data_IF_290150836350
#
_entry.id   IF_290150836350
#
_cell.length_a   1.000
_cell.length_b   1.000
_cell.length_c   1.000
_cell.angle_alpha   90.00
_cell.angle_beta   90.00
_cell.angle_gamma   90.00
#
_symmetry.space_group_name_H-M   'P 1'
#
loop_
_entity.id
_entity.type
_entity.pdbx_description
1 polymer ?
#
# COMPACT_ATOMS: atom_id res chain seq x y z
N UNK A 1 6.80 -2.57 18.70
CA UNK A 1 5.24 -2.47 17.79
C UNK A 1 5.52 -2.46 16.24
N UNK A 2 4.96 -3.64 15.83
CA UNK A 2 4.83 -3.65 14.15
C UNK A 2 3.08 -2.95 14.04
N UNK A 3 2.93 -2.40 14.41
CA UNK A 3 1.47 -1.40 14.00
C UNK A 3 2.07 -0.41 13.68
N UNK A 4 1.07 0.70 12.59
CA UNK A 4 1.26 1.92 12.25
C UNK A 4 2.31 2.89 13.23
N UNK A 5 3.11 3.54 12.41
CA UNK A 5 3.93 4.36 13.11
C UNK A 5 3.40 5.90 13.73
N UNK A 6 3.13 6.79 12.67
CA UNK A 6 2.30 7.52 13.44
C UNK A 6 1.06 7.17 14.99
N UNK A 7 -0.04 5.99 14.65
CA UNK A 7 -0.57 5.94 15.40
C UNK A 7 0.37 5.39 16.58
N UNK A 8 0.88 4.32 16.49
CA UNK A 8 2.05 3.72 17.52
C UNK A 8 2.64 5.24 18.15
N UNK A 9 3.52 6.55 17.54
CA UNK A 9 3.74 7.09 18.88
C UNK A 9 3.32 8.33 18.95
N UNK A 10 1.91 8.41 18.13
CA UNK A 10 1.28 9.74 18.68
C UNK A 10 -0.25 9.76 18.98
N UNK A 11 -0.41 8.55 19.30
CA UNK A 11 -1.74 8.15 19.54
C UNK A 11 -1.47 7.57 20.88
N UNK A 12 -1.34 5.91 21.00
CA UNK A 12 -0.79 4.85 21.76
C UNK A 12 0.37 5.81 22.60
N UNK A 13 1.57 6.09 22.49
CA UNK A 13 2.13 6.99 23.57
C UNK A 13 2.14 8.18 23.73
N UNK A 14 1.26 8.94 23.11
CA UNK A 14 0.98 10.18 23.28
C UNK A 14 1.85 11.15 22.71
N UNK A 15 2.65 10.79 22.06
CA UNK A 15 4.22 11.79 21.91
C UNK A 15 5.46 11.91 23.28
N UNK A 16 5.12 10.80 24.04
CA UNK A 16 6.12 11.17 25.16
C UNK A 16 7.41 10.65 24.93
N UNK A 17 7.68 10.07 23.70
CA UNK A 17 9.29 9.64 23.95
C UNK A 17 9.56 10.06 22.01
N UNK A 18 9.59 11.29 21.66
CA UNK A 18 10.08 12.28 20.62
C UNK A 18 10.79 12.72 20.61
N UNK A 19 11.89 12.88 19.55
CA UNK A 19 12.91 14.08 19.53
C UNK A 19 12.68 15.04 18.34
N UNK A 20 13.26 15.69 18.03
CA UNK A 20 13.21 16.90 17.29
C UNK A 20 13.65 15.73 15.94
N UNK A 21 13.59 15.13 15.71
CA UNK A 21 14.45 14.16 14.17
C UNK A 21 13.33 13.35 13.97
N UNK A 22 12.52 12.65 15.28
CA UNK A 22 11.35 12.17 15.16
C UNK A 22 10.25 13.08 14.55
N UNK A 23 10.07 14.26 15.03
CA UNK A 23 8.81 15.39 14.69
C UNK A 23 9.30 15.85 13.08
N UNK A 24 10.69 16.18 12.61
CA UNK A 24 10.54 16.61 11.71
C UNK A 24 10.19 15.55 10.61
N UNK A 25 10.57 13.79 10.90
CA UNK A 25 10.20 13.01 10.24
C UNK A 25 8.43 12.89 9.87
N UNK A 26 7.77 12.81 10.73
CA UNK A 26 6.73 12.72 10.55
C UNK A 26 6.01 14.41 9.94
N UNK A 27 6.84 15.33 10.09
CA UNK A 27 5.74 16.78 9.58
C UNK A 27 6.63 17.11 7.82
N UNK A 28 7.76 16.97 7.90
CA UNK A 28 8.61 17.28 6.49
C UNK A 28 8.43 16.15 5.84
N UNK A 29 8.90 14.69 6.26
CA UNK A 29 9.29 13.87 5.20
C UNK A 29 8.26 13.38 4.22
N UNK A 30 8.58 13.26 2.64
CA UNK A 30 7.41 12.37 1.88
C UNK A 30 6.73 10.96 2.27
N UNK A 31 5.89 11.01 1.93
CA UNK A 31 5.25 9.58 3.03
C UNK A 31 4.83 8.82 1.23
N UNK A 32 5.34 7.80 1.05
CA UNK A 32 4.51 6.85 -0.12
C UNK A 32 2.93 7.14 -0.58
N UNK A 33 2.57 7.50 -1.85
CA UNK A 33 1.32 7.57 -2.07
C UNK A 33 0.40 6.66 -1.69
N UNK A 34 -0.87 6.87 -1.14
CA UNK A 34 -1.74 6.18 -1.20
C UNK A 34 -2.12 5.51 -2.38
N UNK A 35 -3.58 4.74 -2.55
CA UNK A 35 -3.58 4.09 -3.29
C UNK A 35 -5.54 3.76 -3.76
N UNK A 36 -5.70 3.58 -5.03
CA UNK A 36 -7.15 3.10 -5.39
C UNK A 36 -6.91 1.89 -6.27
N UNK A 37 -7.17 0.96 -5.64
CA UNK A 37 -6.87 -0.68 -6.38
C UNK A 37 -8.48 -0.94 -6.78
N UNK A 38 -8.44 -1.21 -7.95
CA UNK A 38 -9.54 -1.86 -9.04
C UNK A 38 -9.16 -3.57 -9.11
N UNK A 39 -9.87 -4.55 -8.64
CA UNK A 39 -9.70 -5.95 -8.73
C UNK A 39 -11.06 -6.43 -9.70
N UNK A 40 -10.79 -7.05 -10.52
CA UNK A 40 -11.52 -7.85 -11.71
C UNK A 40 -11.20 -9.07 -11.18
N UNK A 41 -12.68 -10.29 -11.17
CA UNK A 41 -12.57 -11.63 -11.67
C UNK A 41 -13.20 -12.08 -12.81
N UNK A 42 -12.05 -12.12 -13.53
CA UNK A 42 -13.24 -12.91 -14.90
C UNK A 42 -12.95 -13.74 -15.42
N UNK A 43 -13.87 -14.54 -15.57
CA UNK A 43 -14.07 -15.56 -16.56
C UNK A 43 -13.60 -15.94 -17.79
N UNK A 44 -12.21 -15.76 -17.73
CA UNK A 44 -10.93 -15.86 -19.08
C UNK A 44 -10.10 -16.30 -18.56
N UNK A 45 -8.95 -17.03 -18.99
CA UNK A 45 -7.12 -16.12 -19.14
C UNK A 45 -7.09 -15.46 -20.18
N UNK A 46 -5.66 -15.10 -20.26
CA UNK A 46 -4.49 -14.09 -20.91
C UNK A 46 -3.68 -14.97 -21.80
N UNK A 47 -3.39 -15.78 -21.72
CA UNK A 47 -2.26 -16.61 -22.26
C UNK A 47 -1.29 -16.12 -22.93
N UNK A 48 -1.51 -15.34 -23.84
CA UNK A 48 -0.54 -14.79 -24.96
C UNK A 48 -0.16 -12.83 -23.81
N UNK A 49 -0.89 -12.48 -22.83
CA UNK A 49 -0.65 -11.38 -21.92
C UNK A 49 0.62 -11.77 -20.97
N UNK A 50 1.63 -10.54 -20.63
CA UNK A 50 2.39 -10.68 -19.73
C UNK A 50 1.45 -10.36 -18.31
N UNK A 51 2.37 -11.32 -17.29
CA UNK A 51 1.95 -10.94 -15.97
C UNK A 51 1.82 -9.50 -15.52
N UNK A 52 2.63 -8.65 -15.97
CA UNK A 52 2.25 -7.14 -15.71
C UNK A 52 2.82 -5.95 -17.24
N UNK A 53 1.74 -5.55 -16.90
CA UNK A 53 1.88 -4.60 -18.01
C UNK A 53 1.55 -2.78 -17.72
N UNK A 54 2.32 -2.06 -18.12
CA UNK A 54 2.09 -0.85 -17.60
C UNK A 54 1.66 -0.41 -18.80
N UNK A 55 0.38 0.12 -18.87
CA UNK A 55 -0.29 1.31 -19.69
C UNK A 55 -0.11 2.16 -19.97
N UNK A 56 0.02 2.85 -21.24
CA UNK A 56 -0.33 4.80 -21.52
C UNK A 56 -1.45 4.49 -21.74
N UNK A 57 -2.39 5.54 -21.75
CA UNK A 57 -3.52 6.37 -22.05
C UNK A 57 -3.24 7.20 -22.73
N UNK A 58 -4.29 7.12 -24.12
CA UNK A 58 -4.58 8.41 -24.37
C UNK A 58 -5.62 9.40 -23.86
N UNK A 59 -6.38 8.77 -22.94
CA UNK A 59 -6.69 10.13 -22.11
C UNK A 59 -6.54 9.34 -20.71
N UNK A 60 -5.83 10.26 -19.93
CA UNK A 60 -5.41 9.86 -18.73
C UNK A 60 -7.17 9.79 -17.57
N UNK A 61 -7.08 8.96 -16.90
CA UNK A 61 -8.10 8.40 -15.93
C UNK A 61 -7.60 9.52 -14.81
N UNK A 62 -9.09 9.98 -14.60
CA UNK A 62 -8.81 10.86 -12.67
C UNK A 62 -9.42 10.05 -11.93
N UNK A 63 -8.49 9.88 -10.92
CA UNK A 63 -8.64 8.88 -9.89
C UNK A 63 -9.47 9.98 -8.90
N UNK A 64 -9.42 10.82 -8.53
CA UNK A 64 -9.57 11.98 -7.78
C UNK A 64 -9.54 13.90 -8.19
N UNK A 65 -9.64 14.78 -7.95
CA UNK A 65 -9.31 16.02 -7.86
C UNK A 65 -8.26 16.65 -7.92
N UNK A 66 -7.13 15.39 -6.90
CA UNK A 66 -5.70 16.03 -7.08
C UNK A 66 -4.69 14.70 -7.85
N UNK A 67 -5.93 14.00 -8.72
CA UNK A 67 -4.72 12.78 -8.78
C UNK A 67 -5.27 12.09 -10.15
N UNK A 68 -4.26 12.57 -11.06
CA UNK A 68 -4.65 12.32 -12.48
C UNK A 68 -3.62 11.74 -13.17
N UNK A 69 -3.09 10.12 -14.04
CA UNK A 69 -2.61 9.18 -14.36
C UNK A 69 -3.08 9.32 -15.65
N UNK A 70 -1.83 9.36 -16.42
CA UNK A 70 -1.51 8.72 -17.66
C UNK A 70 -1.21 7.44 -18.15
N UNK A 71 -0.70 6.71 -17.24
CA UNK A 71 -0.22 4.99 -16.81
C UNK A 71 -1.14 4.55 -15.86
N UNK A 72 -1.62 3.35 -16.30
CA UNK A 72 -2.12 2.71 -14.97
C UNK A 72 -0.99 0.78 -15.24
N UNK A 73 -0.69 0.39 -14.04
CA UNK A 73 0.16 -1.08 -13.66
C UNK A 73 -1.21 -1.53 -13.62
N UNK A 74 -1.10 -2.39 -14.62
CA UNK A 74 -1.81 -4.01 -14.50
C UNK A 74 -1.42 -4.96 -14.08
N UNK A 75 -1.77 -6.09 -13.29
CA UNK A 75 -1.35 -7.21 -12.79
C UNK A 75 -2.21 -8.33 -13.44
N UNK A 76 -1.75 -9.39 -14.33
CA UNK A 76 -2.87 -10.13 -14.57
C UNK A 76 -1.86 -11.39 -13.80
N UNK A 77 -3.32 -12.40 -12.83
CA UNK A 77 -3.09 -13.37 -12.17
C UNK A 77 -2.81 -15.04 -12.62
N UNK A 78 -2.47 -14.80 -13.88
CA UNK A 78 -2.47 -16.23 -14.50
C UNK A 78 -1.66 -16.77 -14.28
N UNK A 79 -0.11 -16.53 -13.27
CA UNK A 79 0.97 -17.17 -13.31
C UNK A 79 0.98 -18.09 -11.99
N UNK A 80 -0.02 -18.06 -11.11
CA UNK A 80 -0.88 -18.75 -10.03
C UNK A 80 -2.45 -19.35 -10.39
N UNK A 81 -2.17 -20.36 -10.65
CA UNK A 81 -3.99 -21.34 -11.00
C UNK A 81 -4.50 -21.46 -9.95
N UNK A 82 -4.07 -21.74 -8.99
CA UNK A 82 -4.53 -21.84 -7.58
C UNK A 82 -4.99 -20.32 -7.15
N UNK A 83 -5.01 -19.38 -7.33
CA UNK A 83 -5.72 -18.18 -7.55
C UNK A 83 -7.35 -17.87 -7.75
N UNK A 84 -7.80 -18.66 -9.03
CA UNK A 84 -8.74 -19.04 -9.06
C UNK A 84 -9.50 -19.67 -9.93
N UNK A 85 -10.56 -19.76 -9.98
CA UNK A 85 -10.95 -21.42 -10.97
C UNK A 85 -10.63 -21.66 -12.03
N UNK A 86 -10.58 -22.83 -12.48
CA UNK A 86 -10.24 -22.82 -13.95
C UNK A 86 -10.49 -22.33 -15.37
N UNK A 87 -9.87 -22.01 -16.03
CA UNK A 87 -10.59 -20.88 -16.89
C UNK A 87 -10.84 -19.36 -16.43
N UNK A 88 -10.50 -18.84 -15.30
CA UNK A 88 -10.92 -17.92 -14.72
C UNK A 88 -9.30 -17.12 -14.18
N UNK A 89 -9.41 -15.70 -13.99
CA UNK A 89 -8.24 -15.10 -13.35
C UNK A 89 -8.24 -13.78 -12.93
N UNK A 90 -7.59 -13.46 -12.05
CA UNK A 90 -7.93 -11.96 -11.36
C UNK A 90 -6.65 -11.06 -11.99
N UNK A 91 -7.64 -9.86 -12.55
CA UNK A 91 -7.02 -8.16 -12.81
C UNK A 91 -6.58 -7.73 -11.45
N UNK A 92 -5.60 -6.65 -11.57
CA UNK A 92 -5.33 -5.86 -10.59
C UNK A 92 -4.96 -4.40 -11.05
N UNK A 93 -5.37 -3.37 -10.96
CA UNK A 93 -5.10 -2.10 -11.48
C UNK A 93 -4.67 -1.10 -10.21
N UNK A 94 -3.68 -0.84 -10.26
CA UNK A 94 -3.02 0.35 -9.29
C UNK A 94 -3.03 2.00 -9.77
N UNK A 95 -3.87 2.78 -8.88
CA UNK A 95 -4.20 3.78 -9.26
C UNK A 95 -3.72 4.48 -8.31
N UNK A 96 -2.25 5.70 -7.92
CA UNK A 96 -2.10 6.27 -7.37
C UNK A 96 -2.43 7.42 -7.08
N UNK A 97 -2.62 7.76 -5.68
CA UNK A 97 -3.00 9.51 -5.39
C UNK A 97 -2.74 9.86 -3.68
N UNK A 98 -2.52 10.67 -3.80
CA UNK A 98 -1.86 11.82 -2.27
C UNK A 98 -3.34 11.81 -1.48
N UNK A 99 -4.53 11.99 -2.17
CA UNK A 99 -5.80 12.70 -1.52
C UNK A 99 -6.14 11.25 -0.66
N UNK A 100 -5.55 11.32 0.38
CA UNK A 100 -6.72 10.51 1.86
C UNK A 100 -7.50 11.27 2.29
N UNK A 101 -7.36 12.47 2.38
CA UNK A 101 -9.11 13.27 2.99
C UNK A 101 -10.04 13.59 2.25
N UNK A 102 -9.91 13.56 1.12
CA UNK A 102 -10.72 13.45 -0.21
C UNK A 102 -11.49 11.92 -0.08
N UNK A 103 -10.92 10.86 -0.15
CA UNK A 103 -11.20 9.44 0.26
C UNK A 103 -11.97 8.99 1.36
N UNK A 104 -11.61 9.41 2.83
CA UNK A 104 -11.65 8.85 3.98
C UNK A 104 -12.77 10.09 4.44
N UNK A 105 -13.04 11.35 3.71
CA UNK A 105 -13.77 12.14 4.17
C UNK A 105 -15.31 11.82 3.42
N UNK A 106 -15.44 11.23 1.67
CA UNK A 106 -16.44 10.58 1.82
C UNK A 106 -17.06 9.41 2.11
N UNK A 107 -15.77 8.39 2.42
CA UNK A 107 -16.20 7.33 3.31
C UNK A 107 -17.10 7.80 4.55
N UNK A 108 -16.36 8.52 5.48
CA UNK A 108 -17.00 9.19 6.94
C UNK A 108 -18.59 9.96 6.33
N UNK A 109 -18.38 10.99 5.61
CA UNK A 109 -20.03 11.79 5.86
C UNK A 109 -20.66 12.00 4.58
N UNK A 110 -20.23 10.89 3.51
CA UNK A 110 -21.10 10.81 2.28
C UNK A 110 -20.82 9.26 1.89
N UNK A 111 -21.34 7.97 2.00
CA UNK A 111 -21.04 6.53 2.06
C UNK A 111 -21.56 6.34 0.26
N UNK A 112 -22.70 7.14 0.38
CA UNK A 112 -22.95 6.85 -1.06
C UNK A 112 -22.48 7.65 -2.08
N UNK A 113 -21.66 8.93 -1.94
CA UNK A 113 -20.92 9.17 -2.98
C UNK A 113 -19.88 8.63 -3.06
N UNK A 114 -18.78 8.28 -1.83
CA UNK A 114 -17.93 7.01 -1.86
C UNK A 114 -18.12 5.95 -2.87
N UNK A 115 -19.74 4.82 -2.86
CA UNK A 115 -19.39 4.16 -3.76
C UNK A 115 -20.00 4.60 -5.02
N UNK A 116 -20.09 5.79 -5.35
CA UNK A 116 -20.57 6.11 -6.76
C UNK A 116 -19.22 6.29 -7.34
N UNK A 117 -18.26 6.89 -6.52
CA UNK A 117 -16.82 7.52 -7.12
C UNK A 117 -16.34 5.95 -7.31
N UNK A 118 -16.10 5.00 -6.32
CA UNK A 118 -15.82 3.31 -6.92
C UNK A 118 -16.39 3.02 -7.98
N UNK A 119 -17.88 3.25 -8.13
CA UNK A 119 -18.14 2.77 -8.82
C UNK A 119 -17.97 3.34 -10.71
N UNK A 120 -17.73 4.64 -10.58
CA UNK A 120 -17.30 5.47 -11.52
C UNK A 120 -15.73 5.25 -12.34
N UNK A 121 -14.49 5.19 -11.16
CA UNK A 121 -13.60 4.24 -11.46
C UNK A 121 -13.34 3.08 -12.52
N UNK A 122 -14.04 2.35 -11.38
CA UNK A 122 -14.17 0.85 -11.85
C UNK A 122 -14.87 0.52 -13.48
N UNK A 123 -16.03 1.48 -13.56
CA UNK A 123 -16.25 1.52 -14.72
C UNK A 123 -15.63 1.84 -15.80
N UNK A 124 -14.52 2.91 -15.74
CA UNK A 124 -13.42 3.72 -16.59
C UNK A 124 -12.65 3.10 -16.24
N UNK A 125 -12.24 1.97 -15.31
CA UNK A 125 -11.17 0.80 -15.59
C UNK A 125 -11.54 0.02 -16.63
N UNK A 126 -12.66 -0.66 -16.46
CA UNK A 126 -13.25 -1.89 -17.76
C UNK A 126 -13.48 -1.10 -18.43
N UNK A 127 -13.45 0.60 -18.96
CA UNK A 127 -13.43 0.42 -20.23
C UNK A 127 -12.13 0.26 -20.75
N UNK A 128 -11.08 1.25 -20.44
CA UNK A 128 -9.98 0.65 -20.67
C UNK A 128 -9.27 -0.41 -20.75
N UNK A 129 -9.41 -1.24 -19.90
CA UNK A 129 -9.07 -2.88 -20.29
C UNK A 129 -10.02 -3.78 -21.15
N UNK A 130 -11.18 -3.16 -21.45
CA UNK A 130 -11.65 -3.79 -22.37
C UNK A 130 -11.15 -3.16 -23.83
N UNK A 131 -10.91 -1.90 -23.94
CA UNK A 131 -9.92 -1.51 -25.10
C UNK A 131 -8.59 -2.01 -25.01
N UNK A 132 -7.91 -2.56 -24.55
CA UNK A 132 -6.47 -3.44 -24.23
C UNK A 132 -6.40 -4.62 -24.60
N UNK A 133 -7.44 -5.21 -23.79
CA UNK A 133 -7.61 -6.80 -23.55
C UNK A 133 -8.43 -7.30 -24.28
N UNK A 134 -10.12 -6.90 -25.30
CA UNK A 134 -10.83 -6.82 -25.77
C UNK A 134 -11.90 -7.65 -24.95
N UNK A 135 -13.12 -7.78 -25.02
CA UNK A 135 -13.97 -8.35 -24.00
C UNK A 135 -14.33 -8.75 -22.98
N UNK A 136 -13.40 -7.63 -22.17
CA UNK A 136 -13.31 -8.15 -20.61
C UNK A 136 -15.21 -7.97 -20.04
N UNK A 137 -15.24 -6.87 -20.57
CA UNK A 137 -16.94 -6.05 -20.09
C UNK A 137 -17.76 -7.41 -19.77
N UNK A 138 -17.72 -8.32 -20.92
CA UNK A 138 -18.70 -9.61 -21.23
C UNK A 138 -18.20 -10.68 -19.91
N UNK A 139 -17.28 -10.80 -19.21
CA UNK A 139 -16.60 -11.86 -18.68
C UNK A 139 -16.14 -11.50 -17.17
N UNK A 140 -16.61 -10.59 -16.91
CA UNK A 140 -16.44 -9.77 -15.31
C UNK A 140 -17.42 -10.67 -14.75
N UNK A 141 -16.84 -11.48 -13.47
CA UNK A 141 -17.50 -11.89 -12.84
C UNK A 141 -17.89 -10.66 -11.36
N UNK A 142 -16.74 -10.54 -11.14
CA UNK A 142 -16.89 -9.38 -9.67
C UNK A 142 -15.76 -8.44 -9.47
N UNK A 143 -16.05 -7.14 -9.34
CA UNK A 143 -15.31 -6.48 -9.07
C UNK A 143 -14.76 -5.58 -7.57
N UNK A 144 -13.77 -5.40 -7.29
CA UNK A 144 -13.20 -5.00 -5.72
C UNK A 144 -12.78 -3.72 -6.04
N UNK A 145 -12.82 -2.34 -5.34
CA UNK A 145 -12.20 -0.99 -5.02
C UNK A 145 -12.21 -1.17 -3.36
N UNK A 146 -10.61 -1.08 -3.64
CA UNK A 146 -10.22 -0.63 -2.52
C UNK A 146 -9.34 0.87 -2.38
N UNK A 147 -9.47 1.69 -1.60
CA UNK A 147 -9.34 3.24 -1.42
C UNK A 147 -8.16 3.58 -0.36
N UNK A 148 -7.50 4.78 -0.48
CA UNK A 148 -7.21 4.83 0.88
C UNK A 148 -7.91 5.07 2.02
N UNK A 149 -9.67 5.12 2.10
CA UNK A 149 -10.21 5.08 3.40
C UNK A 149 -10.05 3.30 3.30
N UNK A 150 -10.30 2.83 2.89
CA UNK A 150 -10.10 1.37 2.69
C UNK A 150 -8.49 0.46 3.38
N UNK A 151 -7.51 1.36 3.63
CA UNK A 151 -6.27 1.03 3.68
C UNK A 151 -6.11 1.92 5.30
N UNK A 152 -6.93 2.73 5.89
CA UNK A 152 -6.79 3.51 6.80
C UNK A 152 -7.80 2.42 7.93
N UNK A 153 -8.91 1.78 7.39
CA UNK A 153 -9.80 1.33 7.99
C UNK A 153 -8.90 -0.55 8.13
N UNK A 154 -8.61 -1.00 7.18
CA UNK A 154 -8.06 -2.62 7.99
C UNK A 154 -7.19 -2.49 8.40
N UNK A 155 -6.06 -1.58 7.97
CA UNK A 155 -4.74 -2.00 8.43
C UNK A 155 -4.03 -0.75 9.36
N UNK A 156 -5.01 0.45 9.60
CA UNK A 156 -4.51 1.66 10.32
C UNK A 156 -3.49 2.44 9.99
N UNK A 157 -2.90 2.09 8.34
CA UNK A 157 -2.00 3.04 7.49
C UNK A 157 -2.88 4.23 7.72
N UNK A 158 -1.75 5.34 8.39
CA UNK A 158 -1.76 6.80 8.57
C UNK A 158 -1.52 7.05 7.16
N UNK A 159 -2.98 7.65 7.18
CA UNK A 159 -3.07 8.88 5.56
C UNK A 159 -2.95 7.44 4.55
N UNK A 160 -3.81 6.50 5.23
CA UNK A 160 -3.48 5.59 3.60
C UNK A 160 -2.63 4.96 2.86
N UNK A 161 -1.28 5.21 3.68
CA UNK A 161 -0.18 5.09 2.67
C UNK A 161 0.21 3.39 3.15
N UNK A 162 0.82 2.93 1.53
CA UNK A 162 0.87 1.35 1.86
C UNK A 162 2.14 1.12 1.72
N UNK A 163 3.20 2.14 1.76
CA UNK A 163 4.80 1.47 2.12
C UNK A 163 5.78 2.64 3.04
N UNK A 164 4.78 2.77 3.64
CA UNK A 164 5.00 4.63 4.80
C UNK A 164 5.89 5.23 4.09
N UNK A 165 7.14 5.32 4.16
CA UNK A 165 7.87 6.70 4.36
C UNK A 165 8.49 6.49 2.23
N UNK A 166 8.56 7.42 1.68
CA UNK A 166 8.65 7.59 -0.16
C UNK A 166 10.07 7.32 0.36
N UNK A 167 10.93 6.47 -0.63
CA UNK A 167 12.01 5.66 -0.54
C UNK A 167 12.92 7.07 -1.94
N UNK A 168 13.58 8.22 -2.06
CA UNK A 168 13.86 8.93 -2.75
C UNK A 168 15.53 8.88 -1.97
N UNK A 169 16.36 8.94 -3.05
CA UNK A 169 17.85 9.34 -2.88
C UNK A 169 17.84 10.87 -2.34
N UNK A 170 18.66 10.56 -1.42
CA UNK A 170 19.09 12.12 -0.64
C UNK A 170 18.38 12.58 0.63
N UNK A 171 16.92 11.93 0.44
CA UNK A 171 16.09 12.74 1.13
C UNK A 171 15.47 12.03 2.27
N UNK A 172 16.06 10.95 2.71
CA UNK A 172 15.86 10.12 3.88
C UNK A 172 16.89 10.14 4.76
N UNK A 173 16.43 10.82 6.02
CA UNK A 173 17.34 11.14 7.14
C UNK A 173 17.96 10.21 7.00
N UNK A 174 19.48 9.83 7.45
CA UNK A 174 20.26 9.03 7.83
C UNK A 174 19.88 7.51 8.72
N UNK A 175 19.31 6.83 8.75
CA UNK A 175 18.65 5.57 9.20
C UNK A 175 17.61 6.10 10.71
N UNK A 176 16.34 6.26 10.74
CA UNK A 176 15.58 5.75 11.32
C UNK A 176 15.58 4.78 12.37
N UNK A 177 15.77 5.34 13.76
CA UNK A 177 16.20 4.14 14.60
C UNK A 177 14.42 3.13 15.13
N UNK A 178 15.26 2.34 14.97
CA UNK A 178 14.25 1.36 15.58
C UNK A 178 13.97 1.38 17.27
N UNK A 179 13.93 2.44 17.94
CA UNK A 179 14.16 2.52 19.40
C UNK A 179 13.42 4.15 19.41
N UNK A 180 12.81 4.26 20.30
CA UNK A 180 12.15 5.89 20.69
C UNK A 180 12.91 6.04 21.93
N UNK A 181 13.23 7.65 21.89
CA UNK A 181 14.38 8.28 23.51
C UNK A 181 13.62 7.93 24.33
N UNK A 182 14.21 7.52 25.13
CA UNK A 182 13.54 7.75 26.94
C UNK A 182 12.84 6.23 27.26
N UNK A 183 12.33 5.14 25.80
CA UNK A 183 11.44 4.03 26.19
C UNK A 183 12.45 3.10 26.54
N UNK A 184 12.49 2.55 27.11
CA UNK A 184 13.39 0.95 27.33
C UNK A 184 12.95 -0.21 26.87
N UNK A 185 13.63 -1.06 26.07
CA UNK A 185 12.60 -2.59 26.02
C UNK A 185 11.51 -2.85 24.97
N UNK A 186 11.74 -1.58 23.98
CA UNK A 186 10.48 -1.44 22.83
C UNK A 186 11.03 -0.95 21.62
N UNK A 187 10.24 -1.78 20.63
CA UNK A 187 11.25 -1.71 19.28
C UNK A 187 9.90 -1.54 17.85
N UNK A 188 10.43 -0.83 17.12
CA UNK A 188 9.29 -0.30 16.32
C UNK A 188 10.01 -1.23 14.84
N UNK A 189 8.92 -1.66 14.10
CA UNK A 189 9.70 -2.37 13.03
C UNK A 189 8.18 -2.18 11.93
N UNK A 190 9.15 -2.38 10.40
CA UNK A 190 7.86 -2.45 9.12
C UNK A 190 8.18 -0.94 8.60
N UNK A 191 7.41 -0.47 7.86
CA UNK A 191 7.33 0.54 6.60
C UNK A 191 7.41 1.82 6.85
N UNK A 192 7.44 2.31 8.85
CA UNK A 192 7.63 3.78 9.09
C UNK A 192 9.03 3.58 10.13
N UNK A 193 9.77 2.54 9.92
CA UNK A 193 11.26 2.33 10.20
C UNK A 193 12.25 1.70 9.41
N UNK A 194 11.50 1.00 8.30
CA UNK A 194 12.72 0.71 7.03
C UNK A 194 11.68 1.42 5.80
N UNK A 195 12.30 2.39 4.80
CA UNK A 195 11.56 3.22 3.72
C UNK A 195 11.52 1.79 2.44
N UNK A 196 10.66 2.48 1.86
CA UNK A 196 10.04 1.51 0.72
C UNK A 196 9.11 0.51 0.73
N UNK A 197 8.82 0.12 2.46
CA UNK A 197 7.56 -1.04 2.63
C UNK A 197 8.41 -2.52 2.05
N UNK A 198 7.14 -2.61 1.30
CA UNK A 198 7.64 -4.56 0.99
C UNK A 198 7.61 -5.82 1.86
N UNK A 199 7.41 -6.93 1.30
CA UNK A 199 7.63 -7.94 2.72
C UNK A 199 8.83 -8.37 2.77
N UNK A 200 9.76 -8.61 1.92
CA UNK A 200 10.98 -8.68 2.45
C UNK A 200 11.67 -7.58 3.24
N UNK A 201 11.47 -6.47 3.57
CA UNK A 201 11.92 -5.42 4.28
C UNK A 201 11.07 -5.17 5.49
N UNK A 202 9.69 -5.98 5.77
CA UNK A 202 9.49 -6.43 6.68
C UNK A 202 9.95 -7.54 7.44
N UNK A 203 10.04 -7.97 6.62
CA UNK A 203 10.68 -9.65 7.70
C UNK A 203 12.01 -9.47 7.81
N UNK A 204 12.73 -8.57 7.13
CA UNK A 204 14.10 -8.03 7.64
C UNK A 204 14.07 -7.33 8.96
N UNK A 205 12.94 -6.19 8.85
CA UNK A 205 13.19 -5.48 10.05
C UNK A 205 12.88 -6.04 11.61
N UNK A 206 11.96 -6.89 11.77
CA UNK A 206 11.99 -8.28 12.54
C UNK A 206 12.81 -8.94 13.14
N UNK A 207 13.56 -9.40 11.72
CA UNK A 207 15.36 -10.16 12.22
C UNK A 207 15.95 -9.06 12.58
N UNK A 208 16.28 -8.01 12.50
CA UNK A 208 16.91 -6.93 12.79
C UNK A 208 16.78 -6.68 14.08
N UNK A 209 15.94 -6.46 14.78
CA UNK A 209 15.26 -6.34 15.65
C UNK A 209 15.75 -7.18 17.31
N UNK A 210 15.44 -8.87 16.17
CA UNK A 210 15.69 -9.94 16.97
C UNK A 210 17.28 -9.67 17.49
N UNK A 211 17.95 -9.61 16.40
CA UNK A 211 19.23 -9.38 16.50
C UNK A 211 19.90 -8.48 17.40
N UNK A 212 19.00 -7.37 17.76
CA UNK A 212 19.28 -6.20 18.52
C UNK A 212 19.07 -6.85 20.15
N UNK A 213 17.78 -7.53 20.03
CA UNK A 213 17.13 -7.95 21.52
C UNK A 213 18.63 -9.02 21.90
N UNK A 214 18.88 -10.10 21.01
CA UNK A 214 19.77 -10.94 21.29
C UNK A 214 20.95 -10.60 21.59
N UNK A 215 21.84 -9.52 21.49
CA UNK A 215 22.69 -8.92 21.38
C UNK A 215 22.86 -7.93 23.01
N UNK A 216 21.24 -7.46 23.27
CA UNK A 216 21.43 -7.28 24.75
C UNK A 216 21.60 -8.07 25.70
N UNK A 217 20.59 -9.19 25.66
CA UNK A 217 20.31 -10.25 26.57
C UNK A 217 21.69 -10.92 26.68
N UNK A 218 22.71 -10.84 25.84
CA UNK A 218 23.66 -11.08 26.02
C UNK A 218 24.02 -13.06 25.29
N UNK A 219 22.55 -12.78 24.59
CA UNK A 219 22.02 -14.49 23.68
C UNK A 219 22.99 -14.72 22.07
N UNK A 220 23.48 -15.59 21.76
CA UNK A 220 23.49 -15.61 20.30
C UNK A 220 22.25 -15.71 19.77
N UNK A 221 22.51 -15.09 18.30
CA UNK A 221 21.39 -14.96 17.40
C UNK A 221 21.66 -16.69 16.74
N UNK A 222 20.78 -17.45 17.04
CA UNK A 222 20.86 -18.72 16.12
C UNK A 222 19.42 -18.53 15.08
N UNK A 223 19.83 -19.04 13.55
CA UNK A 223 18.61 -19.32 12.61
C UNK A 223 18.85 -20.15 11.98
N UNK A 224 17.65 -21.49 12.18
CA UNK A 224 18.03 -22.78 11.35
C UNK A 224 17.35 -22.22 9.57
N UNK A 225 18.17 -23.10 9.12
CA UNK A 225 17.54 -23.38 7.46
C UNK A 225 16.78 -24.68 7.82
N UNK A 226 15.50 -24.64 7.78
CA UNK A 226 14.87 -25.66 7.25
C UNK A 226 14.16 -26.20 6.18
#
# INVERSE_FOLDING_TARGET
SAADGHYTIFKMLEGKYINKKIRKLYSEHPMWPSLVLVYLGVSRTFENEPSQIDLSLKKALVVDEQSKLDTIPITIYNFDPTLAAKGKTCLRVILTTDNYQYWNGLRKNNKQKYNQEKDRISKEVVEILDQRLGNIKNNIDVIDVATPATFSRYTNNWKGSTQGWEWTPGLIPEFIKKELPGLKNFYLIGQWVEPGGGVPTAAMSGRNVTQIICKRDKKPFVTTVS
#
